data_IF_122515066263
#
_entry.id   IF_122515066263
#
_cell.length_a   1.000
_cell.length_b   1.000
_cell.length_c   1.000
_cell.angle_alpha   90.00
_cell.angle_beta   90.00
_cell.angle_gamma   90.00
#
_symmetry.space_group_name_H-M   'P 1'
#
loop_
_entity.id
_entity.type
_entity.pdbx_description
1 polymer ?
#
# COMPACT_ATOMS: atom_id res chain seq x y z
N UNK A 1 -11.77 6.68 4.01
CA UNK A 1 -10.71 7.46 3.90
C UNK A 1 -9.91 7.34 5.28
N UNK A 2 -8.65 6.83 5.21
CA UNK A 2 -8.15 6.88 7.42
C UNK A 2 -8.43 8.24 7.66
N UNK A 3 -8.87 8.26 8.47
CA UNK A 3 -9.72 9.60 9.19
C UNK A 3 -8.30 9.64 10.60
N UNK A 4 -7.42 9.24 10.56
CA UNK A 4 -5.63 9.35 11.53
C UNK A 4 -4.78 8.99 10.57
N UNK A 5 -3.74 9.23 11.59
CA UNK A 5 -2.72 8.81 11.07
C UNK A 5 -2.78 7.14 11.62
N UNK A 6 -2.31 6.32 10.97
CA UNK A 6 -2.19 4.62 11.69
C UNK A 6 -0.11 5.06 12.11
N UNK A 7 -0.37 3.94 13.40
CA UNK A 7 0.59 3.76 14.05
C UNK A 7 1.67 2.52 13.54
N UNK A 8 1.52 2.02 12.55
CA UNK A 8 2.36 1.00 11.38
C UNK A 8 3.63 1.46 11.10
N UNK A 9 4.32 0.97 11.86
CA UNK A 9 5.55 1.01 11.72
C UNK A 9 6.19 0.08 10.15
N UNK A 10 6.58 0.82 9.50
CA UNK A 10 7.07 0.29 8.25
C UNK A 10 8.90 0.37 7.97
N UNK A 11 9.75 -0.72 7.52
CA UNK A 11 10.59 -0.33 7.00
C UNK A 11 11.41 0.07 6.07
N UNK A 12 10.25 1.03 5.05
CA UNK A 12 9.88 1.42 4.12
C UNK A 12 10.56 2.91 4.49
N UNK A 13 10.22 3.34 5.51
CA UNK A 13 10.58 4.77 6.08
C UNK A 13 12.20 5.34 6.07
N UNK A 14 13.04 3.90 5.63
CA UNK A 14 14.63 3.83 5.57
C UNK A 14 14.78 4.95 4.50
N UNK A 15 14.41 3.75 3.67
CA UNK A 15 14.44 4.86 2.07
C UNK A 15 13.74 6.16 2.08
N UNK A 16 12.63 6.44 2.31
CA UNK A 16 12.51 7.95 2.50
C UNK A 16 13.46 8.82 3.21
N UNK A 17 14.36 8.55 3.98
CA UNK A 17 15.27 9.15 4.50
C UNK A 17 16.48 10.16 3.63
N UNK A 18 16.33 9.40 2.53
CA UNK A 18 17.72 9.41 1.32
C UNK A 18 17.00 9.91 0.49
N UNK A 19 15.74 9.31 0.20
CA UNK A 19 15.14 9.59 -1.36
C UNK A 19 13.27 9.99 -1.17
N UNK A 20 13.17 10.89 -1.92
CA UNK A 20 11.95 11.59 -2.10
C UNK A 20 11.11 9.50 -2.72
N UNK A 21 10.28 9.61 -1.88
CA UNK A 21 9.50 8.23 -1.51
C UNK A 21 7.81 8.51 -1.44
N UNK A 22 7.51 7.35 -2.16
CA UNK A 22 5.63 7.69 -1.85
C UNK A 22 5.38 5.95 -1.51
N UNK A 23 4.46 5.92 -0.11
CA UNK A 23 3.92 4.67 0.23
C UNK A 23 2.34 4.77 0.29
N UNK A 24 1.82 3.81 -0.06
CA UNK A 24 0.38 3.89 -0.73
C UNK A 24 -0.14 2.56 0.47
N UNK A 25 -1.59 3.05 1.09
CA UNK A 25 -2.22 2.28 1.77
C UNK A 25 -3.53 1.66 0.43
N UNK A 26 -3.42 0.50 -0.13
CA UNK A 26 -4.19 -0.35 -1.15
C UNK A 26 -5.36 -1.20 -0.06
N UNK A 27 -6.17 -1.43 -0.43
CA UNK A 27 -7.25 -1.53 0.36
C UNK A 27 -7.01 -3.13 -0.13
N UNK A 28 -7.66 -3.77 0.96
CA UNK A 28 -7.80 -5.56 1.15
C UNK A 28 -8.36 -6.04 0.91
N UNK A 29 -9.66 -5.53 1.48
CA UNK A 29 -11.18 -5.82 1.46
C UNK A 29 -11.72 -7.11 2.61
N UNK A 30 -10.17 -7.54 3.45
CA UNK A 30 -10.80 -8.04 4.48
C UNK A 30 -11.47 -7.70 5.45
N UNK A 31 -12.04 -8.88 5.96
CA UNK A 31 -12.42 -7.64 7.35
C UNK A 31 -12.21 -7.64 8.83
N UNK A 32 -10.88 -8.66 8.86
CA UNK A 32 -10.03 -8.34 9.43
C UNK A 32 -8.66 -7.32 9.65
N UNK A 33 -7.95 -6.55 10.22
CA UNK A 33 -7.05 -6.30 9.92
C UNK A 33 -5.58 -7.09 9.45
N UNK A 34 -4.47 -6.84 9.71
CA UNK A 34 -3.08 -7.09 9.43
C UNK A 34 -2.66 -7.97 11.09
N UNK A 35 -2.20 -8.83 10.72
CA UNK A 35 -1.28 -9.55 11.84
C UNK A 35 -2.80 -10.09 12.45
N UNK A 36 -3.92 -9.99 12.09
CA UNK A 36 -5.26 -11.16 13.21
C UNK A 36 -5.09 -12.58 12.31
N UNK A 37 -5.52 -13.81 12.79
CA UNK A 37 -5.44 -14.32 12.44
C UNK A 37 -6.15 -15.26 11.52
N UNK A 38 -7.54 -14.42 11.34
CA UNK A 38 -8.39 -14.43 10.32
C UNK A 38 -8.10 -13.74 9.10
N UNK A 39 -7.00 -12.63 8.76
CA UNK A 39 -6.80 -11.93 7.71
C UNK A 39 -7.04 -12.95 6.54
N UNK A 40 -7.97 -12.40 5.72
CA UNK A 40 -8.01 -13.00 4.28
C UNK A 40 -8.62 -11.34 3.47
N UNK A 41 -7.94 -11.28 2.48
CA UNK A 41 -7.44 -10.11 1.77
C UNK A 41 -8.21 -10.87 0.50
N UNK A 42 -9.11 -9.99 -0.24
CA UNK A 42 -9.88 -10.41 -1.37
C UNK A 42 -8.45 -10.49 -2.72
N UNK A 43 -8.51 -11.38 -3.10
CA UNK A 43 -7.23 -11.98 -4.76
C UNK A 43 -7.70 -10.90 -5.68
N UNK A 44 -8.95 -10.53 -5.95
CA UNK A 44 -9.29 -9.67 -7.14
C UNK A 44 -8.33 -8.05 -6.87
N UNK A 45 -7.79 -8.18 -6.45
CA UNK A 45 -7.21 -6.95 -5.76
C UNK A 45 -5.77 -7.22 -7.01
N UNK A 46 -5.41 -8.18 -7.45
CA UNK A 46 -4.13 -8.40 -7.93
C UNK A 46 -4.87 -8.39 -9.44
N UNK A 47 -5.98 -7.72 -9.79
CA UNK A 47 -6.70 -7.39 -11.21
C UNK A 47 -6.11 -6.03 -11.62
N UNK A 48 -6.12 -5.24 -10.58
CA UNK A 48 -6.02 -3.41 -11.04
C UNK A 48 -4.56 -3.22 -9.79
N UNK A 49 -3.91 -3.76 -9.01
CA UNK A 49 -3.08 -3.12 -8.26
C UNK A 49 -1.63 -3.06 -9.48
N UNK A 50 -1.45 -4.15 -9.94
CA UNK A 50 -0.20 -3.59 -10.49
C UNK A 50 0.01 -2.78 -11.53
N UNK A 51 -1.30 -2.67 -12.22
CA UNK A 51 -1.83 -1.33 -13.33
C UNK A 51 -1.69 -0.13 -12.59
N UNK A 52 -2.01 0.21 -11.33
CA UNK A 52 -1.86 1.42 -10.83
C UNK A 52 -0.26 1.56 -10.55
N UNK A 53 0.46 0.16 -10.13
CA UNK A 53 2.08 0.81 -10.39
C UNK A 53 2.99 1.12 -11.52
N UNK A 54 2.40 0.09 -12.78
CA UNK A 54 2.90 0.49 -14.35
C UNK A 54 2.41 2.26 -14.24
N UNK A 55 1.13 2.63 -14.18
CA UNK A 55 0.68 3.64 -14.28
C UNK A 55 1.98 4.85 -13.89
N UNK A 56 1.70 4.64 -12.15
CA UNK A 56 2.28 5.51 -11.58
C UNK A 56 4.22 5.55 -12.21
N UNK A 57 4.61 4.34 -12.51
CA UNK A 57 5.93 4.65 -12.94
C UNK A 57 6.17 5.16 -14.72
N UNK A 58 4.96 5.14 -15.17
CA UNK A 58 5.01 5.53 -16.92
C UNK A 58 4.80 6.91 -16.14
N UNK A 59 4.16 7.62 -15.44
CA UNK A 59 3.99 9.16 -14.87
C UNK A 59 5.13 9.78 -14.28
N UNK A 60 5.91 8.94 -13.73
CA UNK A 60 7.29 9.32 -13.02
C UNK A 60 8.33 9.90 -13.83
N UNK A 61 7.91 8.84 -15.02
CA UNK A 61 8.89 9.02 -16.14
C UNK A 61 8.88 9.74 -17.52
N UNK A 62 7.27 10.67 -17.96
CA UNK A 62 7.26 12.13 -18.10
C UNK A 62 7.34 12.89 -17.82
#
# INVERSE_FOLDING_TARGET
MLDEPVTIGEDFSGYTEEYPGVFAFIGSDSKYDLHHPKYHPDERILEKVPQYFVQLVQRLLT
#
